data_IF_291419149241
#
_entry.id   IF_291419149241
#
_cell.length_a   1.000
_cell.length_b   1.000
_cell.length_c   1.000
_cell.angle_alpha   90.00
_cell.angle_beta   90.00
_cell.angle_gamma   90.00
#
_symmetry.space_group_name_H-M   'P 1'
#
loop_
_entity.id
_entity.type
_entity.pdbx_description
1 polymer ?
#
# COMPACT_ATOMS: atom_id res chain seq x y z
N UNK A 1 14.02 113.54 -27.90
CA UNK A 1 14.75 115.02 -26.55
C UNK A 1 13.61 114.03 -25.71
N UNK A 2 13.91 113.96 -24.59
CA UNK A 2 13.37 114.14 -23.24
C UNK A 2 11.44 112.90 -22.68
N UNK A 3 11.79 112.24 -21.73
CA UNK A 3 12.21 111.53 -20.32
C UNK A 3 11.30 111.04 -19.73
N UNK A 4 11.43 110.50 -18.74
CA UNK A 4 10.92 109.58 -17.60
C UNK A 4 10.32 108.98 -17.94
N UNK A 5 10.07 107.44 -17.74
CA UNK A 5 10.26 106.66 -16.42
C UNK A 5 8.93 106.69 -15.33
N UNK A 6 8.44 105.43 -15.54
CA UNK A 6 8.13 104.28 -14.01
C UNK A 6 8.24 103.08 -14.60
N UNK A 7 9.01 102.23 -13.92
CA UNK A 7 9.46 101.50 -12.81
C UNK A 7 8.29 100.97 -12.12
N UNK A 8 8.71 99.46 -11.72
CA UNK A 8 8.59 98.59 -10.87
C UNK A 8 7.10 97.58 -10.96
N UNK A 9 7.69 96.48 -11.31
CA UNK A 9 7.55 95.27 -10.59
C UNK A 9 6.29 94.29 -10.47
N UNK A 10 5.95 93.19 -10.67
CA UNK A 10 6.64 91.58 -10.17
C UNK A 10 5.60 90.74 -10.99
N UNK A 11 6.39 89.90 -11.85
CA UNK A 11 6.34 88.14 -11.68
C UNK A 11 5.75 87.50 -11.09
N UNK A 12 5.12 86.73 -11.86
CA UNK A 12 4.86 85.15 -11.86
C UNK A 12 5.62 84.37 -12.99
N UNK A 13 6.40 83.58 -12.64
CA UNK A 13 6.70 82.55 -14.27
C UNK A 13 5.95 81.14 -13.76
N UNK A 14 5.12 80.62 -14.66
CA UNK A 14 4.53 79.52 -14.58
C UNK A 14 5.50 78.28 -15.31
N UNK A 15 6.19 77.59 -14.08
CA UNK A 15 7.03 76.72 -14.94
C UNK A 15 6.06 75.51 -14.78
N UNK A 16 5.42 74.58 -16.33
CA UNK A 16 5.21 73.32 -16.20
C UNK A 16 6.07 72.31 -15.81
N UNK A 17 5.99 71.37 -15.14
CA UNK A 17 6.42 69.80 -14.84
C UNK A 17 5.77 68.70 -15.93
N UNK A 18 6.43 68.26 -16.88
CA UNK A 18 5.76 67.25 -17.33
C UNK A 18 6.63 66.21 -16.68
N UNK A 19 5.68 65.28 -16.09
CA UNK A 19 5.68 64.22 -15.14
C UNK A 19 6.03 62.84 -16.25
N UNK A 20 7.15 62.50 -16.78
CA UNK A 20 7.55 61.06 -16.93
C UNK A 20 6.63 60.25 -16.31
N UNK A 21 5.96 59.24 -16.83
CA UNK A 21 5.44 58.12 -16.14
C UNK A 21 6.50 57.01 -16.53
N UNK A 22 7.15 56.46 -15.56
CA UNK A 22 8.10 55.68 -16.03
C UNK A 22 7.80 54.16 -15.36
N UNK A 23 6.93 53.18 -16.44
CA UNK A 23 6.44 52.15 -16.26
C UNK A 23 7.74 51.09 -15.64
N UNK A 24 8.31 50.71 -15.32
CA UNK A 24 9.38 49.70 -14.75
C UNK A 24 8.79 48.37 -14.45
N UNK A 25 9.38 47.39 -15.04
CA UNK A 25 9.11 46.03 -14.94
C UNK A 25 10.03 45.37 -13.76
N UNK A 26 9.61 45.73 -12.75
CA UNK A 26 10.00 45.11 -11.24
C UNK A 26 9.75 44.03 -10.31
N UNK A 27 8.62 43.25 -11.47
CA UNK A 27 7.90 42.53 -10.69
C UNK A 27 8.28 40.75 -10.76
N UNK A 28 8.69 40.97 -12.24
CA UNK A 28 9.12 39.55 -12.70
C UNK A 28 10.36 38.81 -12.14
N UNK A 29 11.65 39.59 -11.75
CA UNK A 29 12.79 39.47 -11.70
C UNK A 29 12.95 39.05 -10.22
N UNK A 30 12.09 39.29 -9.74
CA UNK A 30 11.65 38.73 -7.90
C UNK A 30 11.04 36.91 -7.77
N UNK A 31 10.14 36.83 -8.71
CA UNK A 31 9.39 35.62 -8.81
C UNK A 31 10.39 34.57 -9.49
N UNK A 32 10.68 35.41 -10.83
CA UNK A 32 11.75 34.19 -11.38
C UNK A 32 12.95 33.48 -10.59
N UNK A 33 13.87 34.53 -9.94
CA UNK A 33 14.91 34.02 -8.98
C UNK A 33 14.07 33.28 -7.83
N UNK A 34 12.77 33.69 -6.97
CA UNK A 34 12.30 32.63 -6.08
C UNK A 34 11.83 31.52 -6.85
N UNK A 35 10.97 31.11 -7.94
CA UNK A 35 10.89 29.79 -8.57
C UNK A 35 12.36 28.93 -8.63
N UNK A 36 13.47 29.76 -9.29
CA UNK A 36 14.82 28.82 -9.35
C UNK A 36 15.29 28.56 -7.80
N UNK A 37 15.15 29.53 -6.83
CA UNK A 37 15.55 29.12 -5.68
C UNK A 37 14.64 27.65 -4.97
N UNK A 38 13.12 27.75 -5.24
CA UNK A 38 12.37 26.65 -5.10
C UNK A 38 12.69 25.25 -5.81
N UNK A 39 13.23 25.36 -6.84
CA UNK A 39 13.40 24.08 -7.66
C UNK A 39 14.72 23.44 -7.52
N UNK A 40 15.77 24.52 -6.87
CA UNK A 40 17.13 23.58 -6.09
C UNK A 40 17.09 23.11 -5.17
N UNK A 41 16.36 23.94 -4.25
CA UNK A 41 16.00 23.19 -3.21
C UNK A 41 14.91 21.85 -3.09
N UNK A 42 14.16 21.93 -3.81
CA UNK A 42 13.69 20.17 -4.23
C UNK A 42 14.49 19.36 -4.82
N UNK A 43 15.66 19.57 -5.65
CA UNK A 43 16.08 19.26 -5.90
C UNK A 43 17.45 18.53 -5.14
N UNK A 44 17.96 19.21 -4.28
CA UNK A 44 19.03 18.82 -2.90
C UNK A 44 18.08 18.18 -1.77
N UNK A 45 16.61 18.21 -1.85
CA UNK A 45 16.10 17.84 -0.85
C UNK A 45 16.05 16.21 -1.66
N UNK A 46 15.53 15.87 -2.47
CA UNK A 46 15.18 14.76 -3.49
C UNK A 46 16.75 13.86 -3.43
N UNK A 47 17.77 14.45 -3.58
CA UNK A 47 19.35 14.18 -4.07
C UNK A 47 19.36 13.39 -2.50
N UNK A 48 19.12 14.07 -1.82
CA UNK A 48 19.22 13.65 0.12
C UNK A 48 18.49 12.79 0.85
N UNK A 49 17.46 11.93 -0.35
CA UNK A 49 16.46 11.10 -0.15
C UNK A 49 15.09 11.87 0.90
N UNK A 50 15.08 13.17 1.19
CA UNK A 50 14.09 14.26 1.75
C UNK A 50 12.77 14.09 0.83
N UNK A 51 12.23 13.40 0.40
CA UNK A 51 11.00 13.05 -0.64
C UNK A 51 9.93 14.13 -0.46
N UNK A 52 9.43 13.85 0.90
CA UNK A 52 8.49 15.25 1.13
C UNK A 52 8.61 16.77 1.40
N UNK A 53 10.08 16.79 1.55
CA UNK A 53 10.85 17.81 1.55
C UNK A 53 10.88 19.01 0.34
N UNK A 54 11.49 17.63 -0.24
CA UNK A 54 11.20 18.27 -1.82
C UNK A 54 10.18 18.18 -2.37
N UNK A 55 9.07 17.39 -2.31
CA UNK A 55 7.39 17.66 -2.74
C UNK A 55 7.12 19.11 -2.19
N UNK A 56 6.97 19.50 -0.82
CA UNK A 56 6.66 20.75 -0.75
C UNK A 56 7.60 21.95 -1.25
N UNK A 57 8.45 22.10 -1.72
CA UNK A 57 9.44 22.92 -2.05
C UNK A 57 8.76 22.98 -4.21
N UNK A 58 8.81 21.71 -4.61
CA UNK A 58 8.51 21.70 -5.73
C UNK A 58 6.68 22.12 -5.97
N UNK A 59 6.02 22.16 -4.96
CA UNK A 59 4.50 22.65 -4.62
C UNK A 59 4.52 23.82 -4.95
N UNK A 60 5.66 24.60 -3.65
CA UNK A 60 5.94 26.07 -3.67
C UNK A 60 6.21 26.85 -5.31
N UNK A 61 6.74 26.05 -6.02
CA UNK A 61 6.79 26.51 -7.48
C UNK A 61 5.58 26.33 -8.34
N UNK A 62 4.60 25.64 -8.68
CA UNK A 62 3.50 25.35 -9.54
C UNK A 62 2.65 26.34 -8.63
N UNK A 63 2.56 26.95 -6.97
CA UNK A 63 1.63 28.08 -6.67
C UNK A 63 1.61 29.18 -7.25
N UNK A 64 3.13 29.59 -7.57
CA UNK A 64 3.60 30.21 -8.46
C UNK A 64 3.29 30.86 -10.09
N UNK A 65 4.00 29.82 -10.40
CA UNK A 65 4.13 28.86 -11.83
C UNK A 65 3.09 27.82 -12.09
N UNK A 66 1.61 27.82 -12.33
CA UNK A 66 0.78 26.70 -12.06
C UNK A 66 0.98 25.75 -13.76
N UNK A 67 1.70 26.41 -14.86
CA UNK A 67 1.88 25.37 -15.83
C UNK A 67 3.62 25.09 -16.02
N UNK A 68 4.73 25.41 -15.09
CA UNK A 68 6.22 24.64 -14.78
C UNK A 68 5.75 23.47 -15.30
N UNK A 69 6.54 22.63 -16.65
CA UNK A 69 6.71 21.70 -16.77
C UNK A 69 7.27 21.08 -15.85
N UNK A 70 8.63 21.87 -15.87
CA UNK A 70 9.23 21.28 -15.00
C UNK A 70 9.37 20.55 -13.61
N UNK A 71 8.41 21.69 -12.64
CA UNK A 71 8.01 21.43 -11.73
C UNK A 71 6.92 20.16 -11.72
N UNK A 72 6.14 20.25 -12.31
CA UNK A 72 5.31 18.91 -12.48
C UNK A 72 6.38 17.64 -12.98
N UNK A 73 6.98 17.62 -13.69
CA UNK A 73 7.89 16.39 -13.82
C UNK A 73 8.39 16.25 -13.00
N UNK A 74 9.08 17.10 -11.86
CA UNK A 74 10.24 16.68 -10.26
C UNK A 74 8.77 16.68 -9.39
N UNK A 75 8.40 16.49 -9.03
CA UNK A 75 6.93 16.85 -8.34
C UNK A 75 6.44 15.44 -8.43
N UNK A 76 6.10 15.07 -9.67
CA UNK A 76 5.77 13.28 -10.39
C UNK A 76 6.49 12.61 -9.80
N UNK A 77 7.98 12.38 -9.94
CA UNK A 77 9.06 11.91 -9.47
C UNK A 77 9.24 11.32 -7.96
N UNK A 78 9.37 12.50 -7.50
CA UNK A 78 9.48 12.69 -5.62
C UNK A 78 8.15 12.20 -5.52
N UNK A 79 6.84 12.21 -5.94
CA UNK A 79 5.59 11.33 -5.21
C UNK A 79 5.58 9.97 -5.21
N UNK A 80 6.47 9.76 -6.60
CA UNK A 80 6.96 8.03 -7.06
C UNK A 80 7.61 6.96 -6.36
N UNK A 81 8.96 8.37 -5.96
CA UNK A 81 9.83 7.59 -5.00
C UNK A 81 9.09 7.49 -3.79
N UNK A 82 8.26 8.45 -3.28
CA UNK A 82 7.86 8.01 -1.77
C UNK A 82 6.19 7.05 -1.72
N UNK A 83 6.18 6.20 -3.13
CA UNK A 83 4.95 5.43 -3.20
C UNK A 83 3.59 6.09 -3.32
N UNK A 84 3.70 7.38 -3.78
CA UNK A 84 2.38 8.00 -3.70
C UNK A 84 2.08 7.80 -5.29
N UNK A 85 1.45 6.80 -5.68
CA UNK A 85 1.45 6.58 -7.12
C UNK A 85 0.36 7.17 -7.45
N UNK A 86 -0.82 8.01 -6.42
CA UNK A 86 -1.94 8.42 -7.57
C UNK A 86 -1.67 10.20 -7.95
N UNK A 87 -1.05 10.63 -7.07
CA UNK A 87 -0.24 12.23 -6.86
C UNK A 87 0.73 12.02 -8.25
N UNK A 88 1.51 11.18 -8.21
CA UNK A 88 2.59 10.83 -9.25
C UNK A 88 1.99 10.94 -10.66
N UNK A 89 0.94 9.88 -10.36
CA UNK A 89 -0.35 9.63 -11.97
C UNK A 89 -0.80 10.99 -12.22
N UNK A 90 -0.93 11.77 -11.41
CA UNK A 90 -1.85 13.46 -11.97
C UNK A 90 -0.96 14.13 -12.20
N UNK A 91 0.23 14.68 -11.92
CA UNK A 91 1.36 15.30 -12.31
C UNK A 91 2.37 14.43 -13.24
N UNK A 92 2.15 13.60 -13.68
CA UNK A 92 2.56 13.11 -15.35
C UNK A 92 1.57 13.36 -15.47
N UNK A 93 0.20 13.60 -15.81
CA UNK A 93 -0.62 14.35 -16.77
C UNK A 93 -0.72 15.11 -17.20
N UNK A 94 -0.48 15.99 -16.36
CA UNK A 94 -0.09 17.47 -16.03
C UNK A 94 0.73 17.89 -16.98
N UNK A 95 2.34 17.28 -16.77
CA UNK A 95 3.45 17.40 -17.26
C UNK A 95 3.41 16.94 -18.84
N UNK A 96 2.68 15.60 -19.28
CA UNK A 96 2.21 15.31 -20.59
C UNK A 96 1.35 16.32 -21.52
N UNK A 97 0.37 17.17 -20.54
CA UNK A 97 -0.37 17.87 -21.42
C UNK A 97 0.04 19.51 -21.30
N UNK A 98 0.95 19.82 -20.87
CA UNK A 98 1.84 20.85 -20.88
C UNK A 98 2.76 20.77 -22.10
N UNK A 99 3.45 19.80 -21.96
CA UNK A 99 4.39 19.15 -22.93
C UNK A 99 4.39 17.81 -23.30
N UNK A 100 3.55 17.58 -24.60
CA UNK A 100 3.23 16.90 -25.53
C UNK A 100 4.72 16.09 -25.83
N UNK A 101 5.44 16.64 -26.46
CA UNK A 101 6.81 16.06 -26.82
C UNK A 101 7.99 15.49 -26.24
N UNK A 102 7.60 15.65 -25.12
CA UNK A 102 8.13 14.91 -24.00
C UNK A 102 7.89 13.84 -23.27
N UNK A 103 9.11 12.65 -24.42
CA UNK A 103 9.13 11.52 -24.42
C UNK A 103 9.61 10.84 -22.69
N UNK A 104 10.43 11.29 -22.25
CA UNK A 104 10.50 10.59 -21.04
C UNK A 104 9.33 10.88 -20.08
N UNK A 105 8.46 12.02 -19.83
CA UNK A 105 7.82 12.09 -19.26
C UNK A 105 6.24 11.10 -19.77
N UNK A 106 6.04 10.95 -20.92
CA UNK A 106 5.67 10.09 -21.46
C UNK A 106 5.60 9.00 -21.46
N UNK A 107 6.71 8.21 -21.59
CA UNK A 107 7.24 6.57 -21.03
C UNK A 107 6.81 6.67 -19.58
N UNK A 108 6.94 7.41 -18.58
CA UNK A 108 6.66 7.63 -17.02
C UNK A 108 5.05 7.35 -16.36
N UNK A 109 4.32 8.04 -17.80
CA UNK A 109 2.83 8.10 -17.50
C UNK A 109 2.24 7.06 -18.19
N UNK A 110 3.09 6.47 -19.55
CA UNK A 110 2.09 5.15 -20.03
C UNK A 110 2.47 4.15 -19.24
N UNK A 111 3.79 3.87 -18.41
CA UNK A 111 4.04 2.69 -17.65
C UNK A 111 3.97 3.07 -16.23
N UNK A 112 3.02 4.19 -15.76
CA UNK A 112 2.07 4.10 -14.33
C UNK A 112 0.26 3.98 -14.92
N UNK A 113 0.15 4.10 -16.10
CA UNK A 113 -1.01 3.58 -16.56
C UNK A 113 -1.07 2.25 -17.32
N UNK A 114 -0.10 1.49 -17.22
CA UNK A 114 -0.05 0.09 -17.61
C UNK A 114 -0.59 -0.35 -15.69
N UNK A 115 0.39 0.01 -14.70
CA UNK A 115 0.25 -0.41 -13.59
C UNK A 115 -1.23 -0.15 -12.67
N UNK A 116 -1.79 1.01 -13.26
CA UNK A 116 -3.20 1.59 -13.20
C UNK A 116 -4.33 0.78 -13.99
N UNK A 117 -3.62 -0.25 -14.24
CA UNK A 117 -4.84 -0.75 -15.63
C UNK A 117 -5.61 0.04 -16.35
N UNK A 118 -5.06 1.03 -17.02
CA UNK A 118 -5.54 2.02 -17.56
C UNK A 118 -4.74 1.74 -19.35
N UNK A 119 -5.51 0.39 -19.72
CA UNK A 119 -4.67 -0.31 -20.83
C UNK A 119 -4.79 0.76 -22.45
N UNK A 120 -6.01 1.77 -22.31
CA UNK A 120 -6.46 1.97 -23.69
C UNK A 120 -5.24 3.36 -23.55
N UNK A 121 -5.30 4.18 -22.35
CA UNK A 121 -4.72 5.21 -21.69
C UNK A 121 -2.81 4.83 -22.12
N UNK A 122 -2.60 4.01 -22.00
CA UNK A 122 -1.08 3.79 -21.66
C UNK A 122 -1.07 3.22 -23.75
N UNK A 123 -1.79 2.70 -24.12
CA UNK A 123 -1.59 2.51 -25.62
C UNK A 123 -1.51 3.74 -26.20
N UNK A 124 -2.36 4.91 -25.99
CA UNK A 124 -2.39 5.80 -26.98
C UNK A 124 -1.21 6.67 -26.29
N UNK A 125 -0.49 7.06 -25.38
CA UNK A 125 0.85 7.43 -24.65
C UNK A 125 1.96 6.46 -25.57
N UNK A 126 2.03 5.43 -25.55
CA UNK A 126 2.53 4.45 -26.66
C UNK A 126 2.79 4.64 -27.48
N UNK A 127 1.53 5.36 -28.47
CA UNK A 127 1.58 5.14 -30.15
C UNK A 127 2.25 6.63 -29.96
N UNK A 128 2.13 7.94 -29.31
CA UNK A 128 2.85 9.20 -29.37
C UNK A 128 4.09 9.12 -29.11
N UNK A 129 4.72 8.20 -28.47
CA UNK A 129 5.68 7.82 -28.34
C UNK A 129 7.10 7.43 -29.19
N UNK A 130 6.34 5.93 -30.30
CA UNK A 130 6.74 5.64 -31.18
C UNK A 130 6.56 6.61 -32.57
N UNK A 131 5.73 7.23 -32.16
CA UNK A 131 5.66 8.73 -33.42
C UNK A 131 6.57 9.72 -33.15
N UNK A 132 7.21 10.05 -31.77
CA UNK A 132 7.83 11.08 -31.98
C UNK A 132 9.39 10.56 -31.86
N UNK A 133 9.94 9.21 -31.38
CA UNK A 133 11.10 8.63 -31.24
C UNK A 133 10.60 7.13 -31.59
N UNK A 134 10.56 7.12 -32.89
CA UNK A 134 10.70 5.40 -33.57
C UNK A 134 11.80 4.67 -33.19
N UNK A 135 12.58 5.13 -32.70
CA UNK A 135 13.89 4.03 -32.70
C UNK A 135 14.12 3.92 -30.93
N UNK A 136 13.14 4.75 -29.76
CA UNK A 136 12.92 4.11 -28.73
C UNK A 136 12.42 3.35 -27.94
N UNK A 137 13.83 1.72 -27.37
CA UNK A 137 12.92 0.68 -27.27
C UNK A 137 11.98 0.40 -26.20
N UNK A 138 11.95 1.44 -25.27
CA UNK A 138 11.43 1.32 -24.20
C UNK A 138 9.32 1.92 -24.71
N UNK A 139 9.76 2.80 -25.26
CA UNK A 139 8.28 2.93 -26.16
C UNK A 139 7.63 1.96 -26.78
N UNK A 140 8.42 0.82 -27.64
CA UNK A 140 8.29 -0.23 -28.17
C UNK A 140 7.86 -1.50 -26.95
N UNK A 141 8.68 -1.34 -25.81
CA UNK A 141 7.82 -2.34 -25.12
C UNK A 141 6.67 -2.16 -24.02
N UNK A 142 6.61 -0.75 -24.16
CA UNK A 142 5.26 -0.27 -23.25
C UNK A 142 3.88 -0.20 -24.58
N UNK A 143 4.16 0.31 -25.83
CA UNK A 143 3.10 -0.16 -26.57
C UNK A 143 2.56 -1.75 -27.08
N UNK A 144 4.16 -2.69 -26.98
CA UNK A 144 3.64 -4.33 -26.54
C UNK A 144 3.10 -4.71 -25.61
N UNK A 145 3.44 -4.05 -24.50
CA UNK A 145 2.51 -3.97 -23.22
C UNK A 145 1.54 -3.53 -22.85
N UNK A 146 0.83 -3.03 -23.67
CA UNK A 146 -0.52 -2.58 -23.59
C UNK A 146 -1.42 -2.99 -24.46
N UNK A 147 -0.90 -3.25 -25.68
CA UNK A 147 -1.59 -4.19 -26.77
C UNK A 147 -1.84 -5.42 -26.00
N UNK A 148 -0.41 -6.32 -25.49
CA UNK A 148 -0.91 -7.39 -24.92
C UNK A 148 -2.11 -7.69 -23.75
N UNK A 149 -2.31 -7.07 -23.16
CA UNK A 149 -3.11 -6.40 -22.06
C UNK A 149 -4.40 -6.08 -22.80
N UNK A 150 -4.70 -5.40 -23.81
CA UNK A 150 -5.78 -5.05 -24.90
C UNK A 150 -6.36 -6.65 -25.87
N UNK A 151 -5.53 -7.99 -25.37
CA UNK A 151 -6.11 -8.97 -26.47
C UNK A 151 -5.43 -9.03 -27.83
N UNK A 152 -4.22 -7.75 -28.30
CA UNK A 152 -4.23 -7.54 -29.49
C UNK A 152 -2.92 -7.85 -29.72
N UNK A 153 -2.63 -9.80 -29.77
CA UNK A 153 -1.55 -10.40 -29.49
C UNK A 153 -1.01 -10.17 -30.64
N UNK A 154 -1.60 -10.25 -32.06
CA UNK A 154 -0.98 -10.22 -33.17
C UNK A 154 0.12 -9.52 -33.35
N UNK A 155 0.16 -8.15 -32.21
CA UNK A 155 0.42 -7.03 -32.86
C UNK A 155 1.97 -6.43 -31.69
N UNK A 156 2.44 -7.76 -30.80
CA UNK A 156 2.94 -7.68 -29.62
C UNK A 156 4.43 -8.63 -30.33
N UNK A 157 4.25 -9.36 -30.61
CA UNK A 157 5.82 -9.83 -30.81
C UNK A 157 6.38 -8.85 -31.92
N UNK A 158 6.50 -8.37 -32.91
CA UNK A 158 6.76 -7.20 -33.90
C UNK A 158 7.68 -5.89 -33.00
N UNK A 159 6.73 -5.54 -31.97
CA UNK A 159 7.07 -4.80 -31.44
C UNK A 159 8.05 -5.11 -30.16
N UNK A 160 8.14 -6.01 -29.50
CA UNK A 160 9.85 -6.75 -28.79
C UNK A 160 10.63 -7.09 -29.85
N UNK A 161 10.65 -7.70 -31.05
CA UNK A 161 11.71 -7.89 -31.45
C UNK A 161 12.21 -6.52 -31.92
N UNK A 162 11.35 -5.72 -32.26
CA UNK A 162 12.39 -4.01 -32.49
C UNK A 162 13.11 -3.97 -31.26
N UNK A 163 12.07 -3.66 -29.69
CA UNK A 163 12.56 -3.49 -28.83
C UNK A 163 13.95 -3.97 -28.83
N UNK A 164 14.12 -5.52 -29.27
CA UNK A 164 15.49 -6.40 -28.59
C UNK A 164 16.58 -5.85 -29.87
N UNK A 165 16.21 -5.33 -31.21
CA UNK A 165 16.56 -4.80 -32.28
C UNK A 165 17.51 -3.33 -32.04
N UNK A 166 17.00 -2.57 -31.27
CA UNK A 166 17.14 -1.60 -31.33
C UNK A 166 18.53 -1.19 -29.71
N UNK A 167 17.40 -2.12 -28.90
CA UNK A 167 18.52 -2.60 -27.40
C UNK A 167 18.95 -3.93 -26.85
N UNK A 168 19.77 -4.26 -27.37
CA UNK A 168 19.88 -6.05 -27.36
C UNK A 168 20.65 -6.28 -26.08
N UNK A 169 21.22 -5.18 -25.30
CA UNK A 169 21.66 -5.57 -24.03
C UNK A 169 20.52 -5.35 -23.10
N UNK A 170 19.65 -4.82 -23.09
CA UNK A 170 18.16 -4.97 -22.03
C UNK A 170 17.62 -6.29 -22.03
N UNK A 171 17.73 -7.23 -21.37
CA UNK A 171 17.03 -8.44 -20.69
C UNK A 171 15.70 -8.61 -20.69
N UNK A 172 15.00 -7.18 -20.58
CA UNK A 172 13.74 -6.99 -19.50
C UNK A 172 13.01 -7.19 -21.11
N UNK A 173 13.30 -7.30 -22.63
CA UNK A 173 12.43 -6.94 -23.92
C UNK A 173 12.68 -8.56 -23.96
N UNK A 174 13.23 -9.62 -23.81
CA UNK A 174 13.86 -10.66 -24.13
C UNK A 174 12.74 -11.69 -23.39
N UNK A 175 12.21 -10.66 -21.66
CA UNK A 175 11.45 -11.66 -20.95
C UNK A 175 10.62 -11.55 -21.07
N UNK A 176 9.64 -10.20 -21.41
CA UNK A 176 8.54 -9.78 -22.25
C UNK A 176 8.09 -10.79 -23.74
N UNK A 177 9.10 -11.39 -24.41
CA UNK A 177 9.00 -11.85 -25.34
C UNK A 177 8.57 -12.97 -24.88
N UNK A 178 9.16 -13.85 -23.95
CA UNK A 178 8.86 -14.85 -23.37
C UNK A 178 7.42 -14.72 -22.66
N UNK A 179 6.87 -14.22 -22.07
CA UNK A 179 5.51 -13.74 -20.78
C UNK A 179 4.91 -13.78 -22.39
N UNK A 180 4.60 -13.21 -23.55
CA UNK A 180 3.53 -12.99 -24.69
C UNK A 180 3.95 -14.69 -25.55
N UNK A 181 4.94 -15.15 -25.55
CA UNK A 181 5.13 -16.82 -26.31
C UNK A 181 4.22 -17.49 -25.08
N UNK A 182 4.27 -17.32 -23.63
CA UNK A 182 3.96 -18.47 -22.88
C UNK A 182 2.23 -18.17 -22.80
N UNK A 183 2.21 -17.10 -23.02
CA UNK A 183 0.32 -16.59 -22.85
C UNK A 183 -0.11 -17.39 -24.29
N UNK A 184 0.41 -17.08 -25.04
CA UNK A 184 -0.02 -18.12 -26.62
C UNK A 184 0.45 -19.54 -26.51
N UNK A 185 0.83 -20.28 -25.33
CA UNK A 185 0.99 -21.49 -24.78
C UNK A 185 2.23 -21.99 -25.87
N UNK A 186 2.79 -21.49 -26.41
CA UNK A 186 4.31 -21.69 -27.27
C UNK A 186 5.74 -21.36 -25.90
N UNK A 187 5.48 -22.27 -25.21
CA UNK A 187 6.43 -22.88 -24.09
C UNK A 187 7.78 -23.00 -24.27
N UNK A 188 8.01 -23.82 -25.47
CA UNK A 188 9.43 -23.86 -26.19
C UNK A 188 9.91 -22.69 -26.71
N UNK A 189 9.50 -21.42 -27.24
CA UNK A 189 9.64 -20.20 -27.67
C UNK A 189 10.18 -19.38 -26.32
N UNK A 190 9.27 -19.04 -25.51
CA UNK A 190 9.17 -18.89 -24.39
C UNK A 190 10.83 -19.28 -23.55
N UNK A 191 10.70 -20.48 -23.59
CA UNK A 191 11.62 -20.93 -22.49
C UNK A 191 13.08 -20.14 -23.52
N UNK A 192 13.08 -20.62 -25.08
CA UNK A 192 14.36 -20.15 -25.26
C UNK A 192 14.35 -18.66 -25.34
N UNK A 193 13.73 -17.80 -25.19
CA UNK A 193 14.18 -16.73 -24.89
C UNK A 193 14.63 -16.08 -23.75
N UNK A 194 13.92 -17.20 -22.56
CA UNK A 194 14.63 -16.54 -21.32
C UNK A 194 16.13 -17.43 -21.11
N UNK A 195 16.25 -18.23 -21.81
CA UNK A 195 17.52 -19.34 -21.85
C UNK A 195 18.65 -17.76 -22.28
N UNK A 196 18.42 -17.29 -23.39
CA UNK A 196 18.77 -16.28 -24.42
C UNK A 196 19.04 -15.14 -23.24
N UNK A 197 18.29 -14.76 -22.51
CA UNK A 197 18.04 -13.80 -21.36
C UNK A 197 19.40 -14.17 -19.89
N UNK A 198 19.23 -15.18 -20.01
CA UNK A 198 20.30 -15.86 -19.41
C UNK A 198 22.02 -15.76 -19.18
N UNK A 199 22.24 -16.19 -20.79
CA UNK A 199 22.88 -16.02 -21.48
C UNK A 199 23.53 -15.01 -21.22
N UNK A 200 22.88 -13.90 -21.57
CA UNK A 200 23.42 -12.51 -21.46
C UNK A 200 23.30 -11.81 -20.13
N UNK A 201 22.68 -12.30 -19.01
CA UNK A 201 22.55 -11.48 -17.80
C UNK A 201 21.83 -12.78 -16.94
N UNK A 202 22.44 -13.30 -15.91
CA UNK A 202 21.93 -14.32 -15.33
C UNK A 202 21.36 -13.39 -14.23
N UNK A 203 20.15 -13.47 -13.54
CA UNK A 203 19.39 -12.67 -12.03
C UNK A 203 18.54 -13.46 -11.58
N UNK A 204 17.51 -12.86 -10.44
CA UNK A 204 16.34 -13.70 -9.79
C UNK A 204 15.33 -14.00 -10.35
N UNK A 205 15.15 -12.15 -11.52
CA UNK A 205 14.09 -12.04 -12.33
C UNK A 205 13.64 -13.05 -13.08
N UNK A 206 14.67 -12.95 -14.56
CA UNK A 206 14.61 -14.18 -15.14
C UNK A 206 14.29 -15.88 -14.78
N UNK A 207 15.16 -16.07 -13.83
CA UNK A 207 15.02 -17.22 -13.27
C UNK A 207 13.76 -17.54 -12.90
N UNK A 208 13.40 -16.17 -12.32
CA UNK A 208 11.15 -16.49 -11.91
C UNK A 208 10.47 -17.12 -12.89
N UNK A 209 10.89 -16.29 -14.25
CA UNK A 209 10.17 -16.57 -15.33
C UNK A 209 10.20 -17.56 -15.52
N UNK A 210 11.40 -18.44 -15.92
CA UNK A 210 11.80 -19.18 -16.25
C UNK A 210 10.90 -20.58 -15.61
N UNK A 211 11.46 -20.33 -14.23
CA UNK A 211 10.49 -21.53 -13.50
C UNK A 211 9.36 -21.11 -14.05
N UNK A 212 8.69 -20.20 -14.17
CA UNK A 212 6.76 -20.50 -14.60
C UNK A 212 6.61 -21.26 -16.02
N UNK A 213 7.56 -20.91 -16.75
CA UNK A 213 7.57 -21.64 -18.06
C UNK A 213 8.06 -22.88 -17.36
N UNK A 214 8.37 -23.96 -16.93
CA UNK A 214 9.21 -25.01 -16.51
C UNK A 214 7.88 -25.47 -15.99
N UNK A 215 6.96 -24.48 -14.60
CA UNK A 215 5.60 -25.08 -14.64
C UNK A 215 4.94 -25.31 -15.19
N UNK A 216 4.52 -24.52 -16.36
CA UNK A 216 3.69 -24.53 -17.26
C UNK A 216 3.90 -26.27 -17.88
N UNK A 217 5.06 -26.30 -18.08
CA UNK A 217 5.71 -27.54 -19.06
C UNK A 217 5.48 -28.94 -18.00
N UNK A 218 5.44 -28.74 -16.34
CA UNK A 218 5.05 -29.23 -15.47
C UNK A 218 6.46 -30.40 -15.35
N UNK A 219 7.61 -29.75 -15.50
CA UNK A 219 8.83 -29.77 -15.24
C UNK A 219 9.25 -29.46 -13.86
N UNK A 220 8.86 -29.85 -13.06
CA UNK A 220 8.41 -29.96 -11.02
C UNK A 220 9.98 -29.61 -10.84
N UNK A 221 11.24 -30.72 -11.55
CA UNK A 221 12.03 -30.65 -10.66
C UNK A 221 13.35 -29.68 -11.20
N UNK A 222 13.04 -29.02 -12.05
CA UNK A 222 14.13 -28.33 -13.03
C UNK A 222 13.58 -26.52 -12.21
N UNK A 223 11.90 -26.77 -11.93
CA UNK A 223 11.23 -25.86 -11.55
C UNK A 223 12.29 -25.12 -9.60
N UNK A 224 12.40 -26.41 -8.95
CA UNK A 224 12.96 -25.90 -8.07
C UNK A 224 14.39 -25.57 -7.97
N UNK A 225 14.77 -26.16 -8.66
CA UNK A 225 16.30 -26.13 -9.53
C UNK A 225 16.51 -24.44 -9.35
N UNK A 226 15.88 -24.03 -10.41
CA UNK A 226 15.90 -22.81 -10.83
C UNK A 226 14.59 -21.69 -9.68
N UNK A 227 14.13 -21.80 -9.16
CA UNK A 227 13.40 -20.95 -8.01
C UNK A 227 14.80 -21.26 -6.75
N UNK A 228 15.46 -22.14 -6.47
CA UNK A 228 16.84 -21.59 -5.78
C UNK A 228 17.79 -21.39 -6.16
N UNK A 229 18.08 -21.28 -7.46
CA UNK A 229 19.39 -20.07 -7.84
C UNK A 229 18.90 -18.80 -8.25
N UNK A 230 17.60 -19.10 -8.34
CA UNK A 230 17.26 -17.49 -8.30
C UNK A 230 16.79 -16.35 -6.68
N UNK A 231 16.65 -17.59 -5.90
CA UNK A 231 16.78 -17.28 -4.55
C UNK A 231 18.61 -16.56 -3.95
N UNK A 232 19.40 -17.85 -4.38
CA UNK A 232 20.49 -17.76 -4.53
C UNK A 232 21.24 -16.32 -5.00
N UNK A 233 20.89 -15.73 -6.33
CA UNK A 233 20.96 -14.80 -6.80
C UNK A 233 20.70 -13.67 -5.83
N UNK A 234 19.43 -13.44 -5.71
CA UNK A 234 18.87 -12.44 -4.91
C UNK A 234 19.67 -11.93 -3.64
N UNK A 235 19.95 -13.08 -3.27
CA UNK A 235 20.69 -13.33 -1.69
C UNK A 235 22.01 -12.57 -2.06
N UNK A 236 22.42 -12.31 -3.31
CA UNK A 236 23.99 -11.73 -3.60
C UNK A 236 23.89 -10.09 -3.19
N UNK A 237 24.91 -9.09 -2.35
CA UNK A 237 24.34 -7.73 -1.43
C UNK A 237 24.84 -7.09 -3.41
N UNK A 238 23.73 -6.68 -3.25
CA UNK A 238 23.75 -5.01 -5.01
C UNK A 238 25.42 -4.57 -4.38
N UNK A 239 25.69 -4.15 -5.53
CA UNK A 239 26.99 -3.69 -5.59
C UNK A 239 27.28 -2.30 -4.34
N UNK A 240 25.96 -1.65 -4.08
CA UNK A 240 25.31 -0.56 -3.48
C UNK A 240 25.47 -1.25 -1.72
N UNK A 241 25.86 -2.39 -1.65
CA UNK A 241 25.88 -3.40 -0.47
C UNK A 241 24.24 -3.21 0.28
N UNK A 242 23.27 -3.09 -0.71
CA UNK A 242 21.82 -2.97 -0.23
C UNK A 242 21.74 -4.48 -0.60
N UNK A 243 19.89 -4.73 -0.23
CA UNK A 243 19.43 -5.80 -0.56
C UNK A 243 18.84 -6.09 -1.31
N UNK A 244 18.91 -7.27 -2.20
CA UNK A 244 18.23 -6.98 -3.95
C UNK A 244 16.30 -6.75 -3.90
N UNK A 245 16.24 -6.09 -4.83
CA UNK A 245 14.68 -6.01 -4.40
C UNK A 245 14.01 -7.40 -4.90
N UNK A 246 13.98 -8.15 -5.52
CA UNK A 246 13.96 -9.30 -5.53
C UNK A 246 13.83 -10.37 -5.07
N UNK A 247 14.71 -10.09 -3.87
CA UNK A 247 15.12 -11.13 -2.33
C UNK A 247 13.37 -11.35 -1.46
N UNK A 248 12.67 -10.67 -1.28
CA UNK A 248 11.76 -10.94 -0.80
C UNK A 248 10.79 -12.14 -1.73
N UNK A 249 10.57 -11.61 -3.00
CA UNK A 249 9.79 -12.17 -4.25
C UNK A 249 10.32 -13.75 -4.36
N UNK A 250 11.93 -14.16 -4.65
CA UNK A 250 12.34 -15.22 -4.42
C UNK A 250 12.02 -15.96 -3.01
N UNK A 251 11.61 -15.89 -2.11
CA UNK A 251 11.63 -16.33 -0.63
C UNK A 251 9.87 -16.88 -1.35
N UNK A 252 8.87 -16.28 -1.73
CA UNK A 252 8.11 -16.10 -1.91
C UNK A 252 7.93 -16.75 -2.94
N UNK A 253 8.38 -17.26 -3.98
CA UNK A 253 7.94 -17.91 -4.99
C UNK A 253 8.47 -19.42 -5.38
N UNK A 254 9.52 -19.65 -3.93
CA UNK A 254 9.95 -20.59 -3.84
C UNK A 254 8.89 -21.53 -2.89
N UNK A 255 8.79 -20.65 -1.88
CA UNK A 255 7.52 -20.68 -1.14
C UNK A 255 5.80 -21.57 -1.41
N UNK A 256 5.71 -20.82 -2.35
CA UNK A 256 4.89 -20.83 -3.11
C UNK A 256 4.66 -22.38 -3.64
N UNK A 257 5.52 -22.56 -4.32
CA UNK A 257 5.85 -23.84 -5.67
C UNK A 257 5.87 -24.94 -4.22
N UNK A 258 6.33 -24.87 -3.14
CA UNK A 258 6.49 -26.25 -2.24
C UNK A 258 5.34 -26.20 -1.96
N UNK A 259 4.21 -25.13 -1.32
CA UNK A 259 2.98 -25.17 -1.10
C UNK A 259 1.71 -26.02 -1.95
N UNK A 260 2.07 -25.52 -3.81
CA UNK A 260 1.28 -26.14 -4.61
C UNK A 260 1.95 -27.47 -4.87
N UNK A 261 3.01 -27.69 -4.20
CA UNK A 261 3.29 -29.50 -4.25
C UNK A 261 3.05 -30.37 -3.37
N UNK A 262 2.28 -29.59 -2.16
CA UNK A 262 1.46 -30.13 -0.90
C UNK A 262 2.99 -30.39 0.06
N UNK A 263 4.21 -29.87 -0.26
CA UNK A 263 5.15 -29.77 0.69
C UNK A 263 5.17 -28.34 1.41
N UNK A 264 4.51 -28.57 2.81
CA UNK A 264 3.88 -27.67 3.32
C UNK A 264 5.47 -27.37 4.64
N UNK A 265 5.81 -28.02 4.91
CA UNK A 265 7.20 -28.37 5.86
C UNK A 265 8.08 -26.95 5.37
N UNK A 266 8.46 -27.28 4.20
CA UNK A 266 9.37 -26.67 3.21
C UNK A 266 8.91 -25.06 3.03
N UNK A 267 7.67 -25.34 2.26
CA UNK A 267 7.30 -24.05 1.95
C UNK A 267 7.14 -23.05 3.20
N UNK A 268 6.53 -23.72 4.51
CA UNK A 268 6.63 -22.46 5.52
C UNK A 268 7.94 -22.32 6.22
N UNK A 269 9.02 -23.36 5.91
CA UNK A 269 10.40 -23.27 6.59
C UNK A 269 10.98 -22.04 5.80
N UNK A 270 10.96 -21.86 4.07
CA UNK A 270 11.49 -21.22 3.54
C UNK A 270 11.18 -19.62 3.54
N UNK A 271 9.52 -19.57 4.01
CA UNK A 271 9.35 -18.68 4.39
C UNK A 271 9.78 -17.76 5.31
N UNK A 272 9.89 -18.79 6.63
CA UNK A 272 10.46 -18.36 8.04
C UNK A 272 11.51 -17.89 7.70
N UNK A 273 12.56 -18.38 7.22
CA UNK A 273 14.07 -17.97 6.90
C UNK A 273 13.99 -16.69 5.96
N UNK A 274 12.94 -16.68 5.14
CA UNK A 274 12.79 -14.97 4.39
C UNK A 274 12.57 -14.06 5.70
N UNK A 275 11.51 -14.15 6.24
CA UNK A 275 10.82 -13.23 7.53
C UNK A 275 12.22 -13.32 8.36
N UNK A 276 13.81 -14.01 8.51
CA UNK A 276 14.71 -13.61 9.53
C UNK A 276 15.90 -12.84 9.16
N UNK A 277 16.05 -13.23 7.91
CA UNK A 277 16.76 -12.70 7.11
C UNK A 277 16.88 -11.76 6.40
N UNK A 278 15.62 -11.20 5.56
CA UNK A 278 15.63 -10.27 5.27
C UNK A 278 15.15 -8.55 5.97
N UNK A 279 15.62 -7.41 5.61
CA UNK A 279 14.86 -6.44 6.03
C UNK A 279 14.32 -5.46 5.57
N UNK A 280 13.94 -5.53 4.45
CA UNK A 280 12.66 -4.92 3.33
C UNK A 280 11.56 -6.86 3.12
N UNK A 281 10.47 -6.32 3.28
CA UNK A 281 8.84 -7.38 2.81
C UNK A 281 9.37 -8.48 3.11
N UNK A 282 9.41 -8.20 4.22
CA UNK A 282 8.92 -8.91 5.22
C UNK A 282 7.21 -9.10 5.46
N UNK A 283 7.10 -8.09 5.43
CA UNK A 283 5.16 -7.86 5.14
C UNK A 283 4.91 -8.75 4.32
N UNK A 284 5.49 -8.77 3.29
CA UNK A 284 4.45 -9.70 2.02
C UNK A 284 4.78 -11.14 2.29
N UNK A 285 5.98 -11.76 2.91
CA UNK A 285 6.19 -13.20 3.44
C UNK A 285 5.59 -13.59 4.23
N UNK A 286 5.18 -12.56 5.46
CA UNK A 286 3.91 -12.96 6.64
C UNK A 286 2.68 -12.57 6.13
N UNK A 287 2.20 -12.10 4.91
CA UNK A 287 1.00 -12.11 4.48
C UNK A 287 1.04 -13.47 3.79
N UNK A 288 1.64 -14.17 3.09
CA UNK A 288 1.51 -15.49 2.84
C UNK A 288 1.33 -16.16 3.78
N UNK A 289 2.45 -16.32 4.79
CA UNK A 289 2.17 -17.56 5.61
C UNK A 289 1.10 -17.33 6.34
N UNK A 290 0.47 -16.15 6.88
CA UNK A 290 -0.73 -15.48 7.30
C UNK A 290 -2.00 -16.53 6.76
N UNK A 291 -1.80 -15.91 5.51
CA UNK A 291 -2.86 -16.70 4.73
C UNK A 291 -2.92 -18.66 4.42
N UNK A 292 -1.81 -18.78 4.10
CA UNK A 292 -1.78 -20.37 4.32
C UNK A 292 -2.26 -20.90 5.60
N UNK A 293 -1.47 -20.46 6.72
CA UNK A 293 -1.80 -20.94 8.71
C UNK A 293 -3.30 -20.93 8.58
N UNK A 294 -4.00 -19.50 8.00
CA UNK A 294 -5.73 -19.49 7.82
C UNK A 294 -6.58 -20.11 7.34
N UNK A 295 -5.87 -21.08 6.35
CA UNK A 295 -6.63 -21.57 5.41
C UNK A 295 -6.57 -23.08 6.05
N UNK A 296 -5.16 -23.76 6.74
CA UNK A 296 -5.24 -24.89 7.71
C UNK A 296 -5.94 -24.67 9.06
N UNK A 297 -6.47 -23.83 9.17
CA UNK A 297 -7.03 -23.23 10.60
C UNK A 297 -6.07 -23.58 11.93
N UNK A 298 -5.06 -23.30 11.14
CA UNK A 298 -3.64 -23.35 12.27
C UNK A 298 -3.64 -21.54 12.49
N UNK A 299 -4.27 -21.60 13.98
CA UNK A 299 -3.91 -20.68 14.24
C UNK A 299 -3.55 -19.93 15.37
N UNK A 300 -2.14 -21.11 15.67
CA UNK A 300 -1.50 -21.22 17.10
C UNK A 300 -0.12 -20.67 15.92
N UNK A 301 -0.01 -21.22 14.63
CA UNK A 301 1.55 -20.62 13.74
C UNK A 301 0.90 -19.16 12.95
N UNK A 302 -0.67 -19.03 12.94
CA UNK A 302 -1.25 -17.86 12.67
C UNK A 302 -0.82 -16.61 13.11
N UNK A 303 -0.90 -17.11 15.08
CA UNK A 303 -0.59 -16.34 15.94
C UNK A 303 0.76 -15.29 15.88
N UNK A 304 1.71 -16.48 15.98
CA UNK A 304 3.44 -16.70 15.84
C UNK A 304 3.85 -15.47 14.84
N UNK A 305 3.48 -16.06 13.41
CA UNK A 305 3.62 -15.10 12.31
C UNK A 305 3.08 -13.69 12.76
N UNK A 306 1.99 -13.48 13.11
CA UNK A 306 1.43 -12.22 13.41
C UNK A 306 2.44 -11.16 14.44
N UNK A 307 2.45 -11.79 15.54
CA UNK A 307 3.63 -11.21 16.79
C UNK A 307 5.08 -11.03 15.64
N UNK A 308 5.62 -11.98 15.13
CA UNK A 308 6.56 -11.57 14.65
C UNK A 308 6.89 -10.56 14.13
N UNK A 309 5.29 -10.36 12.61
CA UNK A 309 5.57 -9.00 11.90
C UNK A 309 4.80 -7.88 12.83
N UNK A 310 4.39 -7.74 13.70
CA UNK A 310 3.65 -7.08 14.64
C UNK A 310 4.77 -5.86 15.21
N UNK A 311 6.03 -6.14 14.93
CA UNK A 311 7.16 -5.16 15.68
C UNK A 311 7.38 -3.83 14.80
N UNK A 312 7.10 -3.75 13.35
CA UNK A 312 6.91 -2.46 12.94
C UNK A 312 6.12 -1.13 13.20
N UNK A 313 5.17 -1.02 13.98
CA UNK A 313 4.75 0.26 14.70
C UNK A 313 4.16 0.36 16.17
N UNK A 314 4.75 0.93 17.10
CA UNK A 314 4.60 0.49 18.43
C UNK A 314 3.31 1.45 18.71
N UNK A 315 2.92 2.00 18.11
CA UNK A 315 1.33 2.40 18.50
C UNK A 315 0.65 2.14 17.42
N UNK A 316 0.12 1.30 16.67
CA UNK A 316 -0.63 0.19 16.28
C UNK A 316 -1.12 -0.56 16.97
N UNK A 317 -2.86 -0.42 17.49
CA UNK A 317 -3.29 -1.74 18.44
C UNK A 317 -3.69 -2.51 17.39
N UNK A 318 -4.21 -2.46 16.24
CA UNK A 318 -4.54 -3.94 15.20
C UNK A 318 -3.55 -5.10 15.16
N UNK A 319 -2.49 -4.95 14.72
CA UNK A 319 -1.73 -6.30 15.19
C UNK A 319 -1.58 -7.01 15.97
N UNK A 320 -1.54 -6.31 17.08
CA UNK A 320 -2.25 -6.96 19.00
C UNK A 320 -3.41 -7.72 18.94
N UNK A 321 -4.33 -6.64 18.56
CA UNK A 321 -5.83 -7.34 18.08
C UNK A 321 -5.82 -8.39 17.68
N UNK A 322 -5.22 -8.51 16.06
CA UNK A 322 -5.10 -9.88 15.52
C UNK A 322 -4.99 -10.79 16.11
N UNK A 323 -3.14 -10.68 16.72
CA UNK A 323 -2.79 -11.87 17.88
C UNK A 323 -3.72 -12.17 18.96
N UNK A 324 -4.49 -11.51 19.63
CA UNK A 324 -5.10 -11.27 20.65
C UNK A 324 -6.43 -12.51 20.54
N UNK A 325 -6.73 -12.36 19.35
CA UNK A 325 -7.95 -12.68 18.31
C UNK A 325 -7.53 -14.32 18.40
N UNK A 326 -6.72 -14.54 17.10
CA UNK A 326 -5.91 -15.70 17.04
C UNK A 326 -5.66 -16.73 18.34
N UNK A 327 -4.89 -15.96 19.25
CA UNK A 327 -5.02 -16.69 20.22
C UNK A 327 -5.83 -17.15 21.15
N UNK A 328 -7.12 -16.08 21.47
CA UNK A 328 -7.89 -16.34 21.97
C UNK A 328 -8.99 -17.97 21.23
N UNK A 329 -8.88 -17.34 19.87
CA UNK A 329 -9.85 -18.99 19.65
C UNK A 329 -9.00 -20.37 19.17
N UNK A 330 -7.46 -20.54 19.44
CA UNK A 330 -7.42 -21.59 20.42
C UNK A 330 -7.28 -22.03 21.68
N UNK A 331 -7.58 -21.18 22.30
CA UNK A 331 -7.91 -21.55 23.57
C UNK A 331 -6.48 -20.62 24.71
N UNK A 332 -5.61 -20.53 24.27
CA UNK A 332 -4.99 -19.85 25.30
C UNK A 332 -5.26 -18.26 25.24
N UNK A 333 -5.59 -18.13 26.29
CA UNK A 333 -6.24 -17.26 26.97
C UNK A 333 -5.46 -16.23 27.90
N UNK A 334 -4.27 -16.75 28.35
CA UNK A 334 -3.55 -15.73 28.76
C UNK A 334 -2.58 -15.59 27.94
N UNK A 335 -1.79 -16.04 26.51
CA UNK A 335 -1.93 -15.11 25.81
C UNK A 335 -2.51 -14.31 25.07
N UNK A 336 -3.59 -14.73 25.03
CA UNK A 336 -4.36 -13.77 24.18
C UNK A 336 -4.52 -12.44 24.86
N UNK A 337 -4.73 -12.78 26.10
CA UNK A 337 -4.53 -11.27 27.48
C UNK A 337 -3.46 -10.67 26.67
N UNK A 338 -2.40 -11.17 27.22
CA UNK A 338 -0.78 -10.44 27.03
C UNK A 338 -0.71 -9.89 25.25
N UNK A 339 -1.41 -10.32 24.58
CA UNK A 339 -1.76 -9.62 23.14
C UNK A 339 -2.61 -8.63 23.33
N UNK A 340 -3.54 -8.30 24.33
CA UNK A 340 -4.95 -7.31 23.84
C UNK A 340 -4.01 -6.34 25.32
N UNK A 341 -3.18 -6.61 26.09
CA UNK A 341 -2.45 -5.31 26.78
C UNK A 341 -1.30 -4.55 26.08
N UNK A 342 -0.96 -5.61 25.36
CA UNK A 342 0.74 -4.59 24.33
C UNK A 342 -0.26 -3.78 23.21
N UNK A 343 -1.44 -4.38 22.88
CA UNK A 343 -2.63 -3.66 21.95
C UNK A 343 -3.36 -2.27 22.27
N UNK A 344 -3.65 -2.27 24.00
CA UNK A 344 -3.68 -1.05 24.77
C UNK A 344 -2.57 -0.28 25.00
N UNK A 345 -1.51 -0.89 24.99
CA UNK A 345 -0.06 -0.02 25.22
C UNK A 345 0.18 0.69 24.08
N UNK A 346 0.25 0.27 23.01
CA UNK A 346 -0.01 0.58 21.40
C UNK A 346 -0.46 1.89 21.07
N UNK A 347 -2.05 1.90 21.25
CA UNK A 347 -2.92 2.97 21.64
C UNK A 347 -3.97 3.00 23.00
N UNK A 348 -3.14 3.31 24.30
CA UNK A 348 -4.58 3.61 25.20
C UNK A 348 -5.91 4.52 24.63
N UNK A 349 -5.61 5.16 23.83
CA UNK A 349 -7.32 5.47 23.61
C UNK A 349 -8.17 4.80 22.85
N UNK A 350 -7.68 3.72 22.56
CA UNK A 350 -8.56 2.48 21.30
C UNK A 350 -9.41 1.65 22.31
N UNK A 351 -10.55 2.41 21.95
CA UNK A 351 -12.06 1.76 23.13
C UNK A 351 -11.70 -0.01 22.23
N UNK A 352 -11.47 -0.56 21.25
CA UNK A 352 -11.42 -1.99 20.76
C UNK A 352 -10.26 -2.56 21.77
N UNK A 353 -8.92 -2.13 21.54
CA UNK A 353 -8.10 -2.80 22.86
C UNK A 353 -8.37 -2.94 23.83
N UNK A 354 -9.32 -1.94 24.80
CA UNK A 354 -9.66 -2.17 25.56
C UNK A 354 -10.54 -3.28 26.33
N UNK A 355 -11.91 -2.50 25.00
CA UNK A 355 -13.11 -3.87 25.06
C UNK A 355 -12.30 -5.41 25.12
N UNK A 356 -11.42 -5.82 24.23
CA UNK A 356 -10.70 -7.00 23.74
C UNK A 356 -9.96 -7.07 25.45
N UNK A 357 -9.49 -6.48 25.93
CA UNK A 357 -8.73 -7.25 27.91
C UNK A 357 -9.82 -7.01 28.37
N UNK A 358 -11.15 -6.76 28.17
CA UNK A 358 -11.47 -6.80 29.33
C UNK A 358 -12.28 -7.87 28.86
N UNK A 359 -12.99 -8.18 28.00
CA UNK A 359 -13.73 -9.87 27.22
C UNK A 359 -12.64 -10.76 27.82
N UNK A 360 -11.49 -10.65 27.97
CA UNK A 360 -10.49 -11.87 28.13
C UNK A 360 -10.22 -12.08 29.74
N UNK A 361 -10.23 -10.86 30.03
CA UNK A 361 -10.36 -10.79 32.10
C UNK A 361 -12.01 -11.26 32.70
N UNK A 362 -12.96 -11.49 31.59
CA UNK A 362 -13.87 -11.87 32.24
C UNK A 362 -13.72 -12.98 31.48
N UNK A 363 -13.64 -13.84 30.62
CA UNK A 363 -13.37 -15.27 30.34
C UNK A 363 -12.02 -15.77 31.41
N UNK A 364 -11.05 -15.17 32.29
CA UNK A 364 -9.99 -15.70 32.59
C UNK A 364 -10.47 -15.81 33.77
N UNK A 365 -10.98 -14.51 34.58
CA UNK A 365 -11.42 -14.24 35.81
C UNK A 365 -12.93 -14.89 36.58
N UNK A 366 -13.65 -15.92 35.36
CA UNK A 366 -15.02 -16.32 35.83
C UNK A 366 -14.13 -17.81 36.01
N UNK A 367 -13.36 -18.46 35.17
CA UNK A 367 -12.48 -19.95 35.60
C UNK A 367 -11.81 -19.96 36.69
N UNK A 368 -10.66 -18.95 37.22
CA UNK A 368 -10.23 -18.91 38.11
C UNK A 368 -10.99 -18.42 39.69
N UNK A 369 -11.81 -18.17 39.36
CA UNK A 369 -12.59 -17.47 40.65
C UNK A 369 -11.90 -16.02 41.13
N UNK A 370 -10.94 -15.28 40.25
CA UNK A 370 -10.25 -14.23 40.54
C UNK A 370 -11.22 -12.70 40.64
N UNK A 371 -12.13 -12.57 41.81
CA UNK A 371 -12.32 -11.76 41.45
C UNK A 371 -12.23 -10.08 41.16
N UNK A 372 -10.95 -10.45 41.12
CA UNK A 372 -10.12 -8.78 40.83
C UNK A 372 -10.40 -8.24 39.52
N UNK A 373 -9.43 -9.63 38.70
CA UNK A 373 -10.12 -9.70 37.06
C UNK A 373 -11.11 -8.80 36.56
N UNK A 374 -12.29 -10.18 37.41
CA UNK A 374 -13.95 -9.43 37.08
C UNK A 374 -13.93 -8.22 37.49
N UNK A 375 -13.72 -7.47 38.77
CA UNK A 375 -13.56 -6.03 39.29
C UNK A 375 -13.04 -5.33 37.89
N UNK A 376 -11.77 -5.36 37.88
CA UNK A 376 -11.25 -4.72 36.43
C UNK A 376 -12.06 -4.74 35.27
N UNK A 377 -11.95 -5.90 34.49
CA UNK A 377 -13.39 -5.60 33.58
C UNK A 377 -14.81 -5.01 33.66
N UNK A 378 -15.04 -4.55 34.75
CA UNK A 378 -16.06 -3.88 34.99
C UNK A 378 -15.69 -2.91 34.94
N UNK A 379 -14.98 -2.22 35.02
CA UNK A 379 -14.34 -0.83 35.41
C UNK A 379 -13.37 -0.45 34.06
N UNK A 380 -13.20 -1.24 33.42
CA UNK A 380 -12.70 -0.97 31.93
C UNK A 380 -14.08 -0.60 30.97
N UNK A 381 -14.93 -1.70 30.98
CA UNK A 381 -16.14 -1.41 29.94
C UNK A 381 -16.79 -0.53 30.20
N UNK A 382 -17.06 -0.02 31.88
CA UNK A 382 -18.03 1.56 32.54
C UNK A 382 -16.98 2.54 31.94
N UNK A 383 -15.06 2.35 32.14
CA UNK A 383 -14.51 3.99 31.23
C UNK A 383 -14.82 3.79 29.70
N UNK A 384 -14.78 2.88 28.57
CA UNK A 384 -15.37 2.89 27.53
C UNK A 384 -16.77 3.42 27.19
N UNK A 385 -17.80 2.47 27.73
CA UNK A 385 -19.37 3.36 27.65
C UNK A 385 -19.51 4.50 28.55
N UNK A 386 -18.65 5.64 29.49
CA UNK A 386 -18.56 7.01 29.41
C UNK A 386 -18.05 7.45 28.30
N UNK A 387 -16.81 7.04 28.26
CA UNK A 387 -16.05 7.81 26.54
C UNK A 387 -17.44 7.68 25.90
N UNK A 388 -17.63 6.77 24.93
CA UNK A 388 -18.85 6.63 24.29
C UNK A 388 -20.13 5.54 24.76
N UNK A 389 -20.82 6.63 25.25
CA UNK A 389 -22.44 5.90 25.51
C UNK A 389 -23.20 4.79 24.38
N UNK A 390 -22.71 5.65 23.44
CA UNK A 390 -23.12 5.03 21.96
C UNK A 390 -22.74 3.54 21.19
N UNK A 391 -21.43 3.36 22.16
CA UNK A 391 -20.75 1.91 21.44
C UNK A 391 -21.39 0.84 21.68
N UNK A 392 -22.27 0.26 20.41
CA UNK A 392 -22.28 -1.01 20.38
C UNK A 392 -21.73 -2.44 20.94
N UNK A 393 -20.55 -2.51 20.88
CA UNK A 393 -19.55 -3.30 21.00
C UNK A 393 -19.22 -3.29 22.94
N UNK A 394 -19.12 -1.90 23.47
CA UNK A 394 -18.88 -1.91 24.05
C UNK A 394 -20.57 -2.31 25.43
N UNK A 395 -21.60 -1.71 25.09
CA UNK A 395 -22.71 -2.87 25.22
C UNK A 395 -23.18 -4.30 25.03
N UNK A 396 -22.44 -4.56 23.77
CA UNK A 396 -22.12 -6.15 23.44
C UNK A 396 -21.02 -6.74 24.93
N UNK A 397 -20.26 -6.28 25.28
CA UNK A 397 -19.42 -6.84 26.23
C UNK A 397 -19.66 -6.77 27.69
N UNK A 398 -20.46 -5.81 28.09
CA UNK A 398 -21.62 -5.56 28.85
C UNK A 398 -22.06 -6.45 28.93
N UNK A 399 -22.91 -6.60 28.29
CA UNK A 399 -23.86 -8.20 28.03
C UNK A 399 -23.37 -9.49 28.26
N UNK A 400 -22.12 -9.75 27.90
CA UNK A 400 -21.56 -10.51 28.16
C UNK A 400 -20.90 -10.93 29.93
N UNK A 401 -20.89 -9.91 30.43
CA UNK A 401 -20.02 -9.72 31.30
C UNK A 401 -21.56 -9.66 32.72
N UNK A 402 -22.58 -9.30 32.00
CA UNK A 402 -23.83 -9.67 32.92
C UNK A 402 -24.01 -11.09 32.87
N UNK A 403 -24.05 -11.74 32.06
CA UNK A 403 -24.28 -13.62 31.63
C UNK A 403 -23.35 -14.13 32.70
N UNK A 404 -22.26 -13.60 32.74
CA UNK A 404 -21.16 -14.26 33.89
C UNK A 404 -21.28 -13.84 34.65
N UNK A 405 -21.71 -12.58 35.05
CA UNK A 405 -22.03 -12.40 36.77
C UNK A 405 -23.40 -12.81 37.95
N UNK A 406 -24.11 -13.68 36.55
CA UNK A 406 -25.25 -14.05 36.97
C UNK A 406 -26.59 -13.23 36.86
N UNK A 407 -26.63 -12.39 36.05
CA UNK A 407 -27.73 -10.45 35.87
C UNK A 407 -28.03 -11.28 34.73
N UNK A 408 -28.64 -12.31 34.56
CA UNK A 408 -29.50 -12.43 32.81
C UNK A 408 -30.18 -11.16 32.47
N UNK A 409 -30.75 -10.55 33.09
CA UNK A 409 -32.11 -9.39 32.69
C UNK A 409 -31.11 -7.97 32.28
N UNK A 410 -30.45 -7.79 33.03
CA UNK A 410 -29.01 -6.47 32.90
C UNK A 410 -28.11 -7.24 31.59
N UNK A 411 -27.82 -8.40 31.34
CA UNK A 411 -27.65 -8.90 30.07
C UNK A 411 -28.61 -8.49 29.13
N UNK A 412 -29.57 -8.94 28.85
CA UNK A 412 -30.92 -8.70 27.91
C UNK A 412 -30.68 -7.68 27.71
N UNK A 413 -31.07 -6.17 28.12
CA UNK A 413 -30.77 -4.80 28.32
C UNK A 413 -29.37 -4.37 27.15
N UNK A 414 -28.75 -4.87 27.45
CA UNK A 414 -27.06 -4.59 27.71
C UNK A 414 -27.02 -4.66 26.07
N UNK A 415 -27.50 -6.13 25.53
CA UNK A 415 -27.34 -7.18 24.24
C UNK A 415 -28.60 -6.01 23.49
N UNK A 416 -29.37 -5.86 24.03
CA UNK A 416 -30.35 -4.95 22.97
C UNK A 416 -29.86 -3.50 22.68
N UNK A 417 -29.29 -2.94 23.22
CA UNK A 417 -28.74 -1.61 23.22
C UNK A 417 -27.34 -2.28 21.96
N UNK A 418 -26.66 -3.15 22.24
CA UNK A 418 -26.24 -3.86 21.01
C UNK A 418 -26.24 -3.72 19.88
N UNK A 419 -27.05 -4.82 19.79
CA UNK A 419 -28.11 -5.00 18.55
C UNK A 419 -29.05 -3.75 18.29
N UNK A 420 -29.08 -2.81 18.65
CA UNK A 420 -29.91 -1.37 18.29
C UNK A 420 -28.67 -0.64 17.75
N UNK A 421 -27.84 -0.41 18.21
CA UNK A 421 -26.36 -0.28 17.42
C UNK A 421 -25.90 -0.60 16.23
N UNK A 422 -26.19 -2.30 16.31
CA UNK A 422 -25.61 -3.08 14.64
C UNK A 422 -26.72 -4.11 15.14
N UNK A 423 -27.63 -3.59 13.80
CA UNK A 423 -28.91 -5.07 13.73
C UNK A 423 -28.15 -5.76 13.00
N UNK A 424 -27.34 -6.05 12.77
CA UNK A 424 -26.97 -7.59 11.75
C UNK A 424 -25.47 -7.75 12.16
N UNK A 425 -25.40 -8.00 12.99
CA UNK A 425 -24.07 -8.66 14.28
C UNK A 425 -25.11 -10.25 14.80
N UNK A 426 -24.42 -11.34 14.01
CA UNK A 426 -24.68 -12.16 14.48
C UNK A 426 -24.58 -13.01 15.35
N UNK A 427 -23.19 -12.43 16.27
CA UNK A 427 -22.79 -12.87 17.50
C UNK A 427 -23.68 -12.13 18.54
N UNK A 428 -24.22 -11.15 18.49
CA UNK A 428 -24.99 -10.11 19.38
C UNK A 428 -26.41 -10.87 19.99
N UNK A 429 -26.81 -11.27 18.74
CA UNK A 429 -28.26 -12.15 18.62
C UNK A 429 -28.18 -13.49 19.04
N UNK A 430 -26.58 -14.07 18.79
CA UNK A 430 -26.36 -15.37 19.61
C UNK A 430 -26.53 -15.63 21.25
N UNK A 431 -26.07 -14.22 21.70
CA UNK A 431 -25.58 -14.11 23.14
C UNK A 431 -26.99 -13.46 23.55
N UNK A 432 -27.58 -13.04 22.81
CA UNK A 432 -29.13 -11.94 23.49
C UNK A 432 -29.76 -13.54 23.44
N UNK A 433 -29.98 -14.51 22.53
CA UNK A 433 -30.74 -15.60 22.81
C UNK A 433 -30.94 -16.61 23.78
N UNK A 434 -29.27 -16.49 23.94
CA UNK A 434 -28.99 -16.83 24.90
C UNK A 434 -29.33 -16.61 26.44
N UNK A 435 -29.11 -15.15 26.87
CA UNK A 435 -29.44 -14.52 27.86
C UNK A 435 -31.00 -14.98 27.89
N UNK A 436 -31.58 -14.64 27.23
CA UNK A 436 -33.05 -15.01 27.17
C UNK A 436 -34.00 -16.53 27.70
N UNK A 437 -32.73 -17.42 27.22
CA UNK A 437 -33.27 -18.49 27.59
C UNK A 437 -32.76 -18.82 29.10
N UNK A 438 -31.76 -17.93 30.08
CA UNK A 438 -31.59 -18.06 30.87
C UNK A 438 -32.74 -16.85 31.61
N UNK A 439 -33.21 -16.29 31.10
CA UNK A 439 -34.38 -15.95 31.72
C UNK A 439 -36.11 -16.77 31.30
N UNK A 440 -35.38 -17.49 30.81
CA UNK A 440 -37.06 -18.13 30.45
C UNK A 440 -37.68 -17.65 29.39
N UNK A 441 -37.48 -16.64 28.77
CA UNK A 441 -38.10 -16.06 27.65
C UNK A 441 -37.97 -16.44 26.51
N UNK A 442 -38.68 -17.83 26.49
CA UNK A 442 -38.13 -18.80 24.81
C UNK A 442 -38.70 -18.13 23.76
N UNK A 443 -39.49 -17.50 23.41
CA UNK A 443 -40.45 -16.92 22.26
C UNK A 443 -39.56 -16.20 21.73
N UNK A 444 -39.09 -14.95 22.28
CA UNK A 444 -37.77 -14.15 21.99
C UNK A 444 -36.86 -15.04 21.81
N UNK A 445 -36.37 -15.76 22.94
CA UNK A 445 -35.09 -16.31 22.64
C UNK A 445 -34.57 -17.11 20.93
N UNK A 446 -35.40 -18.09 20.68
CA UNK A 446 -35.79 -18.62 19.51
C UNK A 446 -35.35 -17.56 18.40
N UNK A 447 -36.56 -16.40 18.29
CA UNK A 447 -36.58 -15.49 17.57
C UNK A 447 -34.79 -14.90 16.94
N UNK A 448 -34.26 -14.67 18.31
CA UNK A 448 -32.94 -14.07 18.29
C UNK A 448 -31.47 -15.03 17.53
N UNK A 449 -31.78 -15.99 18.25
CA UNK A 449 -30.95 -17.09 17.70
C UNK A 449 -31.59 -17.52 16.51
N UNK A 450 -32.67 -17.58 15.92
CA UNK A 450 -33.13 -17.79 14.35
C UNK A 450 -32.11 -17.12 13.25
N UNK A 451 -32.33 -15.54 14.38
CA UNK A 451 -31.80 -14.58 13.77
C UNK A 451 -30.20 -14.56 13.26
N UNK A 452 -29.76 -14.84 14.42
CA UNK A 452 -28.14 -15.13 14.85
C UNK A 452 -27.66 -16.05 13.19
N UNK A 453 -28.53 -17.34 12.79
CA UNK A 453 -28.17 -18.22 11.98
C UNK A 453 -28.49 -17.71 10.53
N UNK A 454 -29.70 -16.63 10.41
CA UNK A 454 -29.88 -15.87 9.29
C UNK A 454 -28.38 -14.94 8.48
N UNK A 455 -28.02 -14.50 9.71
CA UNK A 455 -27.13 -13.11 9.69
C UNK A 455 -25.45 -14.40 9.56
N UNK A 456 -25.33 -15.41 9.86
CA UNK A 456 -24.39 -16.41 9.40
C UNK A 456 -24.06 -17.45 8.21
N UNK A 457 -25.60 -17.45 7.35
CA UNK A 457 -25.67 -18.16 6.50
C UNK A 457 -25.21 -17.43 5.35
#
# INVERSE_FOLDING_TARGET
MNLVARSLTISRIFVVILSAIFVSPLGCASDEEKLADFMKRGGEYKEAGQLEEAIIEYRNVLQIDPNSVEAHRELADAYLESEKLKEGYWELSETVRLDPDDVESRIAYATISIAAQNFELALEQADAIVELAPDDAKGHLIRAGALGALDRLDEVEPELILAIELDPDEVNYRIALAAHYAQAEDLERAEAQLNAAIDQEDGPLVRNHLANVLMAQERFDEVESTLQQALVLAGEPTEEGEQHPNLAGAYINLGLFFFARERNDEGTAILEQGIEQIAEGKRRISDVLLRFYRAEDDMDNAARILERSTAFDSSDPEPWLAVSNARGRVGDLEGALEAAEKAVLADPTSNLATLRKAELLIDIGLRGDDDEQVAEAVALVAAVAAKDPSSAEAAFVRGKLEIAMGNPKEAVEALRDAIAGKPDWAQAHFVLGSALLMTRDLHRSRAELARAVELNA
#
